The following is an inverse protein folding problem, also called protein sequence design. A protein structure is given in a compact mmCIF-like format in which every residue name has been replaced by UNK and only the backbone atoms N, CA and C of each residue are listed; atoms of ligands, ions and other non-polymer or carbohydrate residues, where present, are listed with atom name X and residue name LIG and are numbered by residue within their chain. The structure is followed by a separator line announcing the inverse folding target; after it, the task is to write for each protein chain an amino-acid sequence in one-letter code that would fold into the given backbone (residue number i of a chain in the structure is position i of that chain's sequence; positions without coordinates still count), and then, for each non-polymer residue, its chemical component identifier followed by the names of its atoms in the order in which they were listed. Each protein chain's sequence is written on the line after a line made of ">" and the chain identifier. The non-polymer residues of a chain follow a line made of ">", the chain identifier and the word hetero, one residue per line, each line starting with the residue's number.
data_IF_459694188451
#
_entry.id   IF_459694188451
#
_cell.length_a   1.000
_cell.length_b   1.000
_cell.length_c   1.000
_cell.angle_alpha   90.00
_cell.angle_beta   90.00
_cell.angle_gamma   90.00
#
_symmetry.space_group_name_H-M   'P 1'
#
loop_
_entity.id
_entity.type
_entity.pdbx_description
1 polymer ?
#
# COMPACT_ATOMS: atom_id res chain seq x y z
N UNK A 1 2.32 17.40 -2.01
CA UNK A 1 1.61 16.65 -0.82
C UNK A 1 1.44 18.50 -0.20
N UNK A 2 0.11 18.37 0.61
CA UNK A 2 -0.57 19.59 1.06
C UNK A 2 -0.94 19.57 2.50
N UNK A 3 -0.86 19.75 3.31
CA UNK A 3 -0.93 19.66 4.72
C UNK A 3 -1.87 21.21 5.57
N UNK A 4 -2.82 21.38 6.17
CA UNK A 4 -3.23 21.96 6.85
C UNK A 4 -3.66 21.68 8.19
N UNK A 5 -2.97 22.66 9.45
CA UNK A 5 -3.06 22.02 10.37
C UNK A 5 -4.17 22.92 11.33
N UNK A 6 -4.84 22.73 12.59
CA UNK A 6 -5.50 23.61 13.34
C UNK A 6 -5.11 23.31 14.69
N UNK A 7 -4.45 23.94 15.70
CA UNK A 7 -4.58 23.78 17.04
C UNK A 7 -4.98 24.84 17.99
N UNK A 8 -6.40 24.04 18.95
CA UNK A 8 -6.83 25.20 19.67
C UNK A 8 -7.03 24.67 20.93
N UNK A 9 -6.36 25.84 21.49
CA UNK A 9 -6.46 25.79 22.99
C UNK A 9 -7.51 25.76 23.69
N UNK A 10 -8.52 25.59 24.60
CA UNK A 10 -9.82 25.35 24.97
C UNK A 10 -9.58 25.45 26.29
N UNK A 11 -9.62 27.02 26.89
CA UNK A 11 -8.83 27.13 28.08
C UNK A 11 -7.76 26.48 28.47
N UNK A 12 -7.24 26.01 30.05
CA UNK A 12 -5.96 25.77 30.66
C UNK A 12 -5.36 24.26 30.10
N UNK A 13 -7.02 23.46 29.88
CA UNK A 13 -6.31 22.08 30.26
C UNK A 13 -7.17 21.24 29.21
N UNK A 14 -7.83 21.86 28.11
CA UNK A 14 -8.13 21.27 27.03
C UNK A 14 -7.26 21.97 25.91
N UNK A 15 -6.83 20.74 24.80
CA UNK A 15 -5.93 20.91 23.35
C UNK A 15 -7.07 20.43 22.47
N UNK A 16 -7.11 20.72 21.60
CA UNK A 16 -7.68 20.26 20.64
C UNK A 16 -7.22 20.51 18.69
N UNK A 17 -6.27 19.05 18.28
CA UNK A 17 -5.62 19.33 17.27
C UNK A 17 -6.48 18.74 16.06
N UNK A 18 -6.36 19.41 14.90
CA UNK A 18 -7.40 18.63 13.53
C UNK A 18 -6.19 19.12 12.42
N UNK A 19 -5.56 17.86 11.64
CA UNK A 19 -4.72 17.91 10.59
C UNK A 19 -5.76 17.78 9.38
N UNK A 20 -5.65 18.15 8.22
CA UNK A 20 -6.42 17.44 7.08
C UNK A 20 -5.14 17.85 6.20
N UNK A 21 -4.70 16.65 5.32
CA UNK A 21 -3.85 16.47 4.40
C UNK A 21 -4.34 15.84 2.69
N UNK A 22 -3.58 16.21 2.00
CA UNK A 22 -4.28 15.92 0.72
C UNK A 22 -2.26 15.30 -0.17
N UNK A 23 -2.17 14.47 -0.37
CA UNK A 23 -1.37 13.61 -1.37
C UNK A 23 -1.50 13.05 -2.51
N UNK A 24 -0.45 13.85 -3.59
CA UNK A 24 -0.98 13.30 -4.93
C UNK A 24 0.56 12.75 -5.20
N UNK A 25 0.67 11.34 -5.41
CA UNK A 25 1.94 10.91 -6.43
C UNK A 25 1.30 9.61 -7.62
N UNK A 26 2.49 10.79 -8.62
CA UNK A 26 2.24 9.92 -10.14
C UNK A 26 3.58 9.76 -10.47
N UNK A 27 3.44 8.20 -10.43
CA UNK A 27 4.94 7.06 -10.67
C UNK A 27 4.97 6.58 -12.02
N UNK A 28 3.55 7.12 -12.98
CA UNK A 28 3.55 6.65 -13.95
C UNK A 28 4.66 6.91 -15.22
N UNK A 29 5.75 7.54 -15.46
CA UNK A 29 6.26 8.30 -16.55
C UNK A 29 7.73 7.40 -16.81
N UNK A 30 7.92 6.57 -16.94
CA UNK A 30 9.08 6.28 -17.86
C UNK A 30 8.41 5.81 -19.50
N UNK A 31 8.41 7.42 -19.74
CA UNK A 31 8.52 7.55 -21.57
C UNK A 31 9.74 6.87 -22.34
N UNK A 32 9.45 5.87 -23.14
CA UNK A 32 10.11 5.43 -24.10
C UNK A 32 10.27 6.17 -25.45
N UNK A 33 10.99 5.93 -25.97
CA UNK A 33 11.23 6.61 -27.75
C UNK A 33 10.53 5.52 -28.23
N UNK A 34 9.45 4.67 -28.07
CA UNK A 34 8.35 4.42 -28.93
C UNK A 34 7.98 2.98 -28.61
N UNK A 35 7.18 2.19 -29.40
CA UNK A 35 6.82 1.08 -28.91
C UNK A 35 7.35 -0.29 -29.40
N UNK A 36 8.76 -0.69 -29.12
CA UNK A 36 9.39 -1.26 -29.36
C UNK A 36 9.59 -2.95 -28.10
N UNK A 37 9.34 -4.12 -29.22
CA UNK A 37 9.00 -5.22 -28.15
C UNK A 37 11.04 -5.10 -27.23
N UNK A 38 10.76 -5.74 -26.06
CA UNK A 38 11.63 -7.24 -25.74
C UNK A 38 12.45 -8.09 -26.50
N UNK A 39 13.26 -8.16 -26.28
CA UNK A 39 13.92 -9.25 -27.25
C UNK A 39 15.13 -9.15 -26.85
N UNK A 40 15.20 -11.22 -26.55
CA UNK A 40 16.35 -11.73 -26.13
C UNK A 40 16.93 -12.51 -26.97
N UNK A 41 18.20 -12.40 -27.14
CA UNK A 41 18.92 -12.88 -28.06
C UNK A 41 19.80 -14.04 -27.01
N UNK A 42 19.74 -15.60 -27.69
CA UNK A 42 20.53 -16.36 -26.75
C UNK A 42 21.93 -16.91 -27.15
N UNK A 43 23.40 -17.05 -26.54
CA UNK A 43 24.01 -18.05 -26.27
C UNK A 43 24.23 -18.41 -25.34
N UNK A 44 24.89 -20.44 -25.84
CA UNK A 44 25.37 -21.28 -24.77
C UNK A 44 26.60 -20.55 -23.88
N UNK A 45 26.43 -20.66 -22.65
CA UNK A 45 27.33 -20.21 -22.22
C UNK A 45 28.53 -21.35 -21.68
N UNK A 46 29.80 -21.53 -21.38
CA UNK A 46 31.00 -22.20 -21.22
C UNK A 46 30.24 -23.85 -20.74
N UNK A 47 29.37 -23.76 -19.97
CA UNK A 47 28.67 -24.92 -19.06
C UNK A 47 27.53 -25.47 -20.64
N UNK A 48 27.53 -24.86 -21.39
CA UNK A 48 26.06 -24.81 -22.74
C UNK A 48 25.26 -24.47 -22.19
N UNK A 49 24.59 -24.07 -21.31
CA UNK A 49 23.49 -23.55 -20.35
C UNK A 49 23.46 -22.15 -21.91
N UNK A 50 21.85 -22.15 -22.12
CA UNK A 50 21.44 -21.25 -22.89
C UNK A 50 21.17 -19.66 -21.73
N UNK A 51 21.86 -18.72 -22.14
CA UNK A 51 21.84 -17.18 -21.62
C UNK A 51 21.28 -16.15 -22.65
N UNK A 52 20.55 -15.35 -21.53
CA UNK A 52 20.47 -13.87 -22.56
C UNK A 52 21.66 -12.97 -22.73
N UNK A 53 22.70 -12.93 -23.89
CA UNK A 53 23.82 -12.61 -24.50
C UNK A 53 23.28 -11.23 -24.79
N UNK A 54 22.31 -11.00 -25.45
CA UNK A 54 22.11 -9.51 -25.76
C UNK A 54 20.51 -9.45 -25.53
N UNK A 55 20.40 -8.41 -24.90
CA UNK A 55 18.64 -7.72 -24.84
C UNK A 55 18.78 -6.26 -25.79
N UNK A 56 17.61 -6.43 -26.44
CA UNK A 56 17.54 -5.19 -27.14
C UNK A 56 16.18 -4.67 -26.83
N UNK A 57 15.80 -3.58 -27.59
CA UNK A 57 13.97 -2.47 -27.15
C UNK A 57 13.90 -2.37 -25.87
N UNK A 58 12.89 -2.67 -25.65
CA UNK A 58 11.95 -2.18 -24.50
C UNK A 58 12.61 -3.21 -22.68
N UNK A 59 12.67 -2.40 -21.57
CA UNK A 59 12.09 -3.14 -20.67
C UNK A 59 11.14 -3.76 -20.61
N UNK A 60 11.38 -5.53 -20.01
CA UNK A 60 10.16 -6.11 -19.91
C UNK A 60 8.63 -5.69 -18.93
N UNK A 61 9.60 -4.69 -17.85
CA UNK A 61 8.46 -4.36 -16.91
C UNK A 61 8.45 -2.74 -17.04
N UNK A 62 8.76 -2.00 -17.81
CA UNK A 62 8.55 -0.38 -17.84
C UNK A 62 7.43 -0.04 -18.89
N UNK A 63 6.87 -0.68 -20.00
CA UNK A 63 6.43 -0.33 -20.83
C UNK A 63 4.47 -0.59 -20.47
N UNK A 64 4.01 1.18 -20.19
CA UNK A 64 3.05 1.24 -19.80
C UNK A 64 2.53 1.35 -18.49
N UNK A 65 3.63 0.82 -17.71
CA UNK A 65 3.45 0.17 -15.79
C UNK A 65 3.72 1.82 -15.53
N UNK A 66 2.92 1.85 -14.22
CA UNK A 66 3.23 2.90 -13.17
C UNK A 66 2.07 2.99 -12.37
N UNK A 67 2.03 4.00 -11.04
CA UNK A 67 1.12 4.02 -10.33
C UNK A 67 0.39 5.10 -9.89
N UNK A 68 -0.45 5.39 -10.09
CA UNK A 68 -1.20 6.80 -9.58
C UNK A 68 -2.05 6.46 -7.94
N UNK A 69 -1.57 7.62 -7.23
CA UNK A 69 -2.23 7.31 -5.84
C UNK A 69 -2.77 9.32 -5.45
N UNK A 70 -3.77 9.26 -4.97
CA UNK A 70 -4.47 10.34 -4.48
C UNK A 70 -4.66 9.31 -3.11
N UNK A 71 -4.44 10.70 -1.81
CA UNK A 71 -4.56 10.36 -0.38
C UNK A 71 -5.34 11.54 0.27
N UNK A 72 -6.34 11.45 0.66
CA UNK A 72 -6.92 11.93 1.81
C UNK A 72 -6.76 11.70 2.84
N UNK A 73 -6.35 12.19 3.90
CA UNK A 73 -6.52 12.36 5.32
C UNK A 73 -7.12 13.35 5.94
N UNK A 74 -8.17 13.29 6.97
CA UNK A 74 -8.55 14.09 8.25
C UNK A 74 -8.25 13.65 9.37
N UNK A 75 -7.52 14.01 10.12
CA UNK A 75 -7.62 13.40 12.01
C UNK A 75 -7.75 14.57 12.86
N UNK A 76 -8.20 14.59 13.81
CA UNK A 76 -8.65 14.97 14.90
C UNK A 76 -8.43 14.45 16.38
N UNK A 77 -7.63 14.97 17.06
CA UNK A 77 -7.13 14.61 18.05
C UNK A 77 -7.54 15.37 19.54
N UNK A 78 -8.13 15.08 20.22
CA UNK A 78 -8.84 15.90 21.19
C UNK A 78 -7.86 15.11 23.06
N UNK A 79 -7.43 16.11 23.71
CA UNK A 79 -7.48 15.96 24.92
C UNK A 79 -7.30 17.13 25.95
N UNK A 80 -7.79 16.38 27.31
CA UNK A 80 -7.95 17.21 28.33
C UNK A 80 -7.28 16.72 29.73
N UNK A 81 -6.40 17.28 30.42
CA UNK A 81 -6.40 17.15 31.50
C UNK A 81 -7.04 17.56 33.27
N UNK A 82 -7.43 15.99 33.77
CA UNK A 82 -8.12 15.88 34.45
C UNK A 82 -7.23 15.64 36.17
N UNK A 83 -6.93 16.33 36.65
CA UNK A 83 -6.01 15.91 37.77
C UNK A 83 -4.28 15.14 37.69
N UNK A 84 -4.74 13.74 37.93
CA UNK A 84 -4.00 12.90 37.39
C UNK A 84 -3.60 11.90 35.78
N UNK A 85 -4.73 12.52 35.84
CA UNK A 85 -5.16 11.52 34.34
C UNK A 85 -5.33 12.98 33.11
N UNK A 86 -4.53 12.27 32.02
CA UNK A 86 -4.41 13.18 30.58
C UNK A 86 -5.12 12.33 29.69
N UNK A 87 -6.29 12.33 29.71
CA UNK A 87 -7.47 11.90 28.71
C UNK A 87 -7.11 12.29 27.18
N UNK A 88 -6.99 11.34 26.23
CA UNK A 88 -7.43 11.77 24.38
C UNK A 88 -7.54 11.00 24.37
N UNK A 89 -8.78 11.59 22.95
CA UNK A 89 -9.47 10.95 22.60
C UNK A 89 -9.28 11.61 20.59
N UNK A 90 -9.84 10.59 19.75
CA UNK A 90 -9.61 10.95 18.42
C UNK A 90 -10.46 10.34 17.37
N UNK A 91 -10.26 10.71 16.52
CA UNK A 91 -10.52 10.03 14.93
C UNK A 91 -9.75 10.17 13.93
N UNK A 92 -9.99 9.19 12.92
CA UNK A 92 -9.33 9.71 11.73
C UNK A 92 -10.01 8.78 10.90
N UNK A 93 -10.16 9.42 9.60
CA UNK A 93 -10.45 9.06 8.54
C UNK A 93 -9.76 9.62 7.13
N UNK A 94 -9.14 8.47 6.63
CA UNK A 94 -8.24 7.49 5.12
C UNK A 94 -8.98 7.92 4.39
N UNK A 95 -8.88 8.67 2.80
CA UNK A 95 -9.21 7.64 1.57
C UNK A 95 -7.91 7.87 0.75
N UNK A 96 -7.79 6.60 0.26
CA UNK A 96 -7.16 5.99 -1.10
C UNK A 96 -7.31 6.24 -1.99
N UNK A 97 -6.70 6.38 -3.40
CA UNK A 97 -7.73 6.37 -4.78
C UNK A 97 -5.94 5.46 -5.48
N UNK A 98 -5.90 4.64 -5.77
CA UNK A 98 -4.59 4.25 -5.82
C UNK A 98 -5.04 3.48 -7.61
N UNK A 99 -4.17 3.69 -8.49
CA UNK A 99 -4.77 3.42 -9.62
C UNK A 99 -3.12 2.16 -10.31
N UNK A 100 -3.27 1.44 -10.59
CA UNK A 100 -1.84 0.35 -11.05
C UNK A 100 -1.99 0.35 -12.64
N UNK A 101 -0.77 0.22 -13.11
CA UNK A 101 -0.66 -0.73 -14.32
C UNK A 101 0.67 -1.82 -14.28
N UNK A 102 0.26 -2.82 -14.50
CA UNK A 102 1.80 -3.88 -14.64
C UNK A 102 1.31 -5.09 -15.41
N UNK A 103 2.03 -4.33 -16.59
CA UNK A 103 1.91 -4.97 -17.97
C UNK A 103 3.19 -5.73 -18.51
N UNK A 104 3.81 -6.63 -17.82
CA UNK A 104 5.23 -7.30 -18.02
C UNK A 104 4.61 -7.49 -19.44
N UNK A 105 5.84 -7.61 -20.54
CA UNK A 105 5.79 -8.04 -21.76
C UNK A 105 4.53 -7.00 -22.50
N UNK A 106 4.20 -5.91 -22.37
CA UNK A 106 3.03 -5.05 -22.85
C UNK A 106 3.45 -4.56 -24.45
N UNK A 107 4.80 -4.15 -24.75
CA UNK A 107 5.16 -4.26 -26.44
C UNK A 107 5.57 -5.30 -27.08
N UNK A 108 5.48 -6.82 -26.13
CA UNK A 108 5.65 -7.87 -26.54
C UNK A 108 7.30 -8.53 -26.29
N UNK A 109 7.53 -9.61 -26.09
CA UNK A 109 8.65 -10.42 -26.29
C UNK A 109 9.17 -11.41 -26.64
N UNK A 110 10.44 -11.66 -27.64
CA UNK A 110 10.49 -11.88 -28.36
C UNK A 110 11.89 -12.44 -27.87
N UNK A 111 12.57 -13.92 -28.21
CA UNK A 111 13.56 -15.33 -27.86
C UNK A 111 14.01 -15.09 -28.77
N UNK A 112 15.25 -15.61 -29.13
CA UNK A 112 16.05 -15.91 -30.42
C UNK A 112 16.96 -16.90 -29.80
N UNK A 113 17.31 -18.12 -30.27
CA UNK A 113 18.45 -19.03 -30.17
C UNK A 113 19.68 -18.73 -30.26
N UNK A 114 19.72 -17.71 -31.30
CA UNK A 114 20.82 -17.28 -31.57
C UNK A 114 21.25 -15.62 -32.40
N UNK A 115 22.19 -15.27 -32.58
CA UNK A 115 21.93 -13.83 -33.11
C UNK A 115 22.03 -14.23 -34.92
N UNK A 116 22.21 -15.28 -35.61
CA UNK A 116 21.89 -15.81 -36.46
C UNK A 116 20.56 -15.93 -36.93
N UNK A 117 19.90 -16.42 -35.92
CA UNK A 117 18.01 -16.20 -36.34
C UNK A 117 17.93 -15.26 -36.21
N UNK A 118 18.09 -14.42 -35.21
CA UNK A 118 17.62 -13.19 -34.70
C UNK A 118 17.68 -12.47 -36.62
N UNK A 119 18.89 -12.25 -36.99
CA UNK A 119 19.30 -11.21 -38.50
C UNK A 119 18.71 -12.04 -39.42
N UNK A 120 18.44 -13.02 -39.28
CA UNK A 120 18.11 -14.47 -40.62
C UNK A 120 16.21 -14.57 -40.80
N UNK A 121 15.70 -13.60 -39.21
CA UNK A 121 14.28 -13.58 -38.90
C UNK A 121 13.76 -14.65 -38.99
N UNK A 122 13.90 -15.61 -38.18
CA UNK A 122 14.02 -17.05 -38.14
C UNK A 122 12.69 -16.68 -36.97
N UNK A 123 12.29 -17.98 -36.83
CA UNK A 123 11.14 -17.83 -35.84
C UNK A 123 11.44 -18.00 -34.74
N UNK A 124 11.06 -16.94 -33.70
CA UNK A 124 11.47 -16.92 -32.75
C UNK A 124 11.14 -18.37 -31.58
N UNK A 125 12.06 -18.60 -30.39
CA UNK A 125 12.06 -19.21 -29.36
C UNK A 125 11.02 -19.36 -28.56
N UNK A 126 10.92 -18.16 -28.01
CA UNK A 126 9.91 -17.76 -27.45
C UNK A 126 9.23 -16.54 -27.43
N UNK A 127 7.61 -16.52 -27.34
CA UNK A 127 6.72 -15.31 -27.17
C UNK A 127 6.07 -15.12 -26.81
N UNK A 128 5.74 -13.87 -25.96
CA UNK A 128 5.23 -13.50 -24.77
C UNK A 128 4.57 -12.20 -25.18
N UNK A 129 3.10 -12.14 -24.91
CA UNK A 129 2.20 -10.37 -24.46
C UNK A 129 1.36 -10.48 -23.58
N UNK A 130 1.19 -9.61 -22.97
CA UNK A 130 0.40 -8.97 -22.59
C UNK A 130 -0.58 -7.90 -22.75
N UNK A 131 -2.01 -8.19 -23.09
CA UNK A 131 -2.51 -7.25 -23.25
C UNK A 131 -4.15 -6.70 -22.24
N UNK A 132 -4.88 -5.53 -22.57
CA UNK A 132 -6.19 -5.50 -21.77
C UNK A 132 -7.16 -6.04 -22.21
N UNK A 133 -8.05 -6.74 -21.64
CA UNK A 133 -9.15 -7.74 -21.66
C UNK A 133 -10.22 -6.97 -22.26
N UNK A 134 -10.08 -5.55 -22.03
CA UNK A 134 -11.09 -4.63 -22.14
C UNK A 134 -10.92 -3.53 -23.25
N UNK A 135 -9.66 -4.22 -24.01
CA UNK A 135 -9.16 -3.44 -25.50
C UNK A 135 -8.67 -2.44 -24.77
N UNK A 136 -7.99 -1.48 -23.48
CA UNK A 136 -7.28 -0.28 -23.20
C UNK A 136 -6.20 -0.18 -23.58
N UNK A 137 -5.77 0.37 -23.64
CA UNK A 137 -3.96 0.73 -23.96
C UNK A 137 -3.28 -0.08 -22.48
N UNK A 138 -3.59 0.47 -21.23
CA UNK A 138 -3.41 0.11 -19.76
C UNK A 138 -4.73 -0.53 -19.40
N UNK A 139 -3.99 -1.73 -19.00
CA UNK A 139 -4.91 -2.65 -18.25
C UNK A 139 -4.84 -2.05 -16.21
N UNK A 140 -5.43 -1.03 -16.20
CA UNK A 140 -5.76 -0.27 -14.99
C UNK A 140 -6.05 -1.35 -14.07
N UNK A 141 -5.62 -1.30 -12.59
CA UNK A 141 -6.58 -1.74 -11.74
C UNK A 141 -6.59 -1.31 -10.36
N UNK A 142 -8.09 -0.12 -10.24
CA UNK A 142 -8.39 0.87 -9.58
C UNK A 142 -8.37 0.20 -7.78
N UNK A 143 -7.88 0.79 -6.60
CA UNK A 143 -8.62 0.61 -5.75
C UNK A 143 -8.87 1.47 -5.07
N UNK A 144 -10.14 1.98 -4.46
CA UNK A 144 -10.46 2.77 -3.97
C UNK A 144 -11.03 2.59 -2.60
N UNK A 145 -10.03 2.66 -1.47
CA UNK A 145 -10.27 2.05 0.05
C UNK A 145 -9.61 3.35 0.40
N UNK A 146 -11.08 3.34 1.94
CA UNK A 146 -11.38 3.84 2.89
C UNK A 146 -10.94 3.43 3.93
N UNK A 147 -10.54 4.24 5.06
CA UNK A 147 -10.54 3.81 6.80
C UNK A 147 -11.21 4.56 7.74
N UNK A 148 -11.55 4.17 8.50
CA UNK A 148 -12.32 5.40 9.38
C UNK A 148 -11.80 4.40 10.98
N UNK A 149 -11.19 5.54 11.53
CA UNK A 149 -10.75 5.02 12.76
C UNK A 149 -11.35 5.95 14.40
N UNK A 150 -11.41 5.60 15.13
CA UNK A 150 -11.39 5.64 16.70
C UNK A 150 -10.59 5.29 17.83
N UNK A 151 -10.27 6.30 18.63
CA UNK A 151 -9.57 6.04 19.59
C UNK A 151 -9.74 7.20 21.06
N UNK A 152 -9.90 6.36 21.97
CA UNK A 152 -9.48 6.94 23.26
C UNK A 152 -8.11 6.31 24.38
N UNK A 153 -7.63 7.31 24.56
CA UNK A 153 -6.30 6.97 26.03
C UNK A 153 -6.33 7.66 26.96
N UNK A 154 -5.68 6.95 28.04
CA UNK A 154 -5.71 7.47 29.00
C UNK A 154 -4.29 7.84 29.68
N UNK A 155 -3.09 8.53 29.70
CA UNK A 155 -2.25 9.01 30.37
C UNK A 155 -2.28 9.04 31.64
N UNK A 156 -2.57 8.10 32.42
CA UNK A 156 -2.77 8.13 34.49
C UNK A 156 -1.53 8.24 35.03
N UNK A 157 -1.01 9.23 35.85
CA UNK A 157 0.13 9.64 36.71
C UNK A 157 -0.47 9.10 38.00
N UNK A 158 -0.28 7.68 37.96
CA UNK A 158 -0.73 6.84 39.35
C UNK A 158 0.35 7.60 41.04
N UNK A 159 1.61 7.65 40.37
CA UNK A 159 2.45 8.82 41.23
C UNK A 159 3.56 9.36 40.63
N UNK A 160 4.14 10.23 41.40
CA UNK A 160 5.65 10.54 41.08
C UNK A 160 6.80 9.72 40.11
N UNK A 161 6.69 8.39 40.02
CA UNK A 161 7.63 7.57 40.35
C UNK A 161 7.06 6.41 38.83
N UNK A 162 5.32 6.54 38.85
CA UNK A 162 4.56 5.73 38.09
C UNK A 162 3.55 6.05 37.43
N UNK A 163 3.84 5.89 35.63
CA UNK A 163 3.01 6.26 34.98
C UNK A 163 2.24 4.95 34.26
N UNK A 164 1.07 5.09 33.93
CA UNK A 164 0.59 3.87 33.33
C UNK A 164 -0.28 4.54 32.23
N UNK A 165 -0.62 3.80 31.30
CA UNK A 165 -0.97 3.73 29.60
C UNK A 165 -2.03 3.27 29.14
N UNK A 166 -2.99 3.47 28.89
CA UNK A 166 -3.93 2.23 28.51
C UNK A 166 -4.83 3.10 27.55
N UNK A 167 -5.78 2.37 26.69
CA UNK A 167 -6.74 2.61 25.66
C UNK A 167 -6.81 1.35 24.60
N UNK A 168 -7.34 2.21 23.83
CA UNK A 168 -8.10 1.65 22.85
C UNK A 168 -8.65 1.97 21.32
N UNK A 169 -7.95 1.30 20.62
CA UNK A 169 -8.19 1.97 19.18
C UNK A 169 -9.31 1.16 18.31
N UNK A 170 -10.04 1.61 17.48
CA UNK A 170 -10.76 0.81 16.25
C UNK A 170 -10.57 1.34 14.81
N UNK A 171 -10.45 0.54 14.20
CA UNK A 171 -10.10 0.86 12.61
C UNK A 171 -11.01 -0.36 11.62
N UNK A 172 -11.80 0.36 10.70
CA UNK A 172 -13.16 -0.16 10.28
C UNK A 172 -12.05 0.36 8.73
N UNK A 173 -11.63 -0.51 7.79
CA UNK A 173 -11.31 -0.44 6.43
C UNK A 173 -12.19 -1.18 5.76
N UNK A 174 -12.41 -0.22 4.43
CA UNK A 174 -13.54 -0.77 3.59
C UNK A 174 -13.33 -0.17 2.19
N UNK A 175 -13.85 -0.70 1.06
CA UNK A 175 -13.35 -0.56 -0.23
C UNK A 175 -14.82 0.10 -1.08
N UNK A 176 -14.75 0.72 -1.68
CA UNK A 176 -15.86 1.76 -2.33
C UNK A 176 -16.21 1.65 -3.97
N UNK A 177 -15.26 0.89 -4.58
CA UNK A 177 -15.27 0.81 -5.74
C UNK A 177 -15.74 -1.04 -6.02
N UNK A 178 -15.73 -1.33 -7.27
CA UNK A 178 -16.36 -2.39 -8.01
C UNK A 178 -14.49 -3.05 -8.42
N UNK A 179 -14.63 -4.33 -8.37
CA UNK A 179 -14.12 -5.15 -9.23
C UNK A 179 -14.48 -5.65 -10.58
N UNK A 180 -13.77 -6.52 -11.17
CA UNK A 180 -14.04 -7.37 -12.30
C UNK A 180 -13.87 -8.51 -11.75
N UNK A 181 -15.07 -9.37 -12.18
CA UNK A 181 -15.55 -10.80 -11.80
C UNK A 181 -14.94 -11.49 -12.55
N UNK A 182 -14.00 -11.91 -12.46
CA UNK A 182 -13.20 -13.30 -13.64
C UNK A 182 -14.62 -14.78 -13.77
N UNK A 183 -14.94 -14.57 -14.76
CA UNK A 183 -16.37 -16.62 -14.41
C UNK A 183 -15.07 -18.01 -14.52
N UNK A 184 -13.62 -17.58 -15.16
CA UNK A 184 -13.16 -18.87 -15.06
C UNK A 184 -12.56 -18.95 -13.71
N UNK A 185 -12.18 -17.87 -12.78
CA UNK A 185 -12.40 -18.15 -11.54
C UNK A 185 -13.26 -18.37 -10.43
N UNK A 186 -14.52 -17.64 -10.60
CA UNK A 186 -16.16 -17.83 -9.86
C UNK A 186 -16.60 -19.43 -10.23
N UNK A 187 -16.42 -19.62 -11.12
CA UNK A 187 -16.71 -20.52 -11.57
C UNK A 187 -16.29 -22.34 -11.68
N UNK A 188 -14.69 -21.93 -10.46
CA UNK A 188 -13.60 -23.05 -10.48
C UNK A 188 -14.02 -23.56 -8.93
N UNK A 189 -14.24 -24.87 -8.82
CA UNK A 189 -14.25 -25.64 -7.10
C UNK A 189 -13.36 -25.41 -6.60
N UNK A 190 -12.80 -24.35 -5.41
CA UNK A 190 -11.53 -24.80 -4.66
C UNK A 190 -12.27 -25.57 -3.25
N UNK A 191 -12.42 -26.77 -3.41
CA UNK A 191 -12.39 -27.95 -2.69
C UNK A 191 -13.64 -27.48 -1.82
N UNK A 192 -14.73 -27.14 -2.32
CA UNK A 192 -15.82 -26.55 -2.06
C UNK A 192 -16.28 -25.01 -1.38
N UNK A 193 -15.58 -25.04 -1.80
CA UNK A 193 -15.45 -23.09 -1.53
C UNK A 193 -15.60 -22.11 -2.86
N UNK A 194 -16.29 -21.20 -2.89
CA UNK A 194 -16.74 -20.60 -3.95
C UNK A 194 -15.76 -19.07 -3.59
N UNK A 195 -14.88 -18.83 -4.74
CA UNK A 195 -14.54 -17.46 -4.45
C UNK A 195 -14.83 -16.63 -5.83
N UNK A 196 -14.65 -15.33 -5.15
CA UNK A 196 -15.27 -13.86 -6.35
C UNK A 196 -14.13 -13.00 -5.89
N UNK A 197 -13.36 -12.78 -7.48
CA UNK A 197 -12.52 -12.03 -7.83
C UNK A 197 -13.43 -10.38 -8.10
N UNK A 198 -14.38 -10.39 -8.41
CA UNK A 198 -15.39 -9.38 -7.64
C UNK A 198 -15.33 -8.71 -6.51
N UNK A 199 -15.69 -9.27 -5.55
CA UNK A 199 -15.77 -8.89 -4.03
C UNK A 199 -15.00 -8.26 -3.39
N UNK A 200 -14.74 -7.77 -2.63
CA UNK A 200 -14.06 -7.09 -1.44
C UNK A 200 -14.18 -7.51 -0.17
N UNK A 201 -13.19 -7.72 0.53
CA UNK A 201 -13.51 -8.25 2.03
C UNK A 201 -14.47 -7.29 2.68
N UNK A 202 -15.30 -7.85 3.11
CA UNK A 202 -16.33 -6.95 4.24
C UNK A 202 -15.56 -6.27 5.09
N UNK A 203 -16.17 -4.76 5.33
CA UNK A 203 -15.56 -3.77 6.68
C UNK A 203 -16.00 -4.33 7.46
N UNK A 204 -14.90 -4.82 8.69
CA UNK A 204 -15.04 -5.61 9.88
C UNK A 204 -14.04 -4.64 11.07
N UNK A 205 -14.64 -4.11 11.91
CA UNK A 205 -14.01 -3.19 13.07
C UNK A 205 -12.72 -4.20 13.55
N UNK A 206 -11.12 -4.02 13.01
CA UNK A 206 -9.88 -4.09 14.00
C UNK A 206 -9.83 -3.39 15.37
N UNK A 207 -10.22 -3.97 16.54
CA UNK A 207 -9.75 -3.53 17.76
C UNK A 207 -8.13 -3.48 18.25
N UNK A 208 -7.95 -2.71 18.68
CA UNK A 208 -6.63 -2.73 19.17
C UNK A 208 -6.61 -2.21 20.64
N UNK A 209 -6.44 -3.01 21.70
CA UNK A 209 -5.92 -2.58 23.05
C UNK A 209 -4.59 -2.20 22.99
N UNK A 210 -4.74 -1.00 23.49
CA UNK A 210 -2.91 -0.79 24.31
C UNK A 210 -2.85 -0.45 25.62
N UNK A 211 -1.60 -1.11 26.47
CA UNK A 211 -1.44 -1.01 27.95
C UNK A 211 0.39 -0.40 28.09
N UNK A 212 0.68 0.47 28.57
CA UNK A 212 1.89 1.02 29.13
C UNK A 212 2.07 1.34 30.41
N UNK A 213 3.36 0.67 31.03
CA UNK A 213 3.65 1.40 31.99
C UNK A 213 5.17 1.75 32.20
N UNK A 214 5.06 2.68 32.84
CA UNK A 214 6.90 3.63 33.10
C UNK A 214 7.04 3.34 34.58
N UNK A 215 7.93 3.16 35.35
CA UNK A 215 8.52 3.04 36.21
C UNK A 215 9.42 3.35 36.92
N UNK A 216 9.80 4.49 37.62
CA UNK A 216 10.98 5.04 38.05
C UNK A 216 11.23 4.07 39.14
N UNK A 217 12.43 3.15 39.05
CA UNK A 217 12.48 2.59 40.31
C UNK A 217 13.24 3.15 41.62
N UNK A 218 14.03 4.11 41.44
CA UNK A 218 15.03 4.98 41.95
C UNK A 218 13.86 6.26 42.38
N UNK A 219 13.13 6.74 41.66
CA UNK A 219 12.69 7.99 41.67
C UNK A 219 13.47 9.06 41.51
N UNK A 220 14.81 9.33 40.84
CA UNK A 220 15.76 9.97 40.43
C UNK A 220 16.20 9.76 39.49
N UNK A 221 15.52 9.10 38.10
CA UNK A 221 15.42 9.06 37.07
C UNK A 221 15.68 8.66 36.67
N UNK A 222 17.35 7.85 37.26
CA UNK A 222 18.31 6.71 36.69
C UNK A 222 18.35 5.64 36.32
N UNK A 223 16.95 5.23 36.71
CA UNK A 223 16.61 3.47 36.43
C UNK A 223 15.35 3.45 36.35
N UNK A 224 14.71 3.33 34.80
CA UNK A 224 13.59 3.13 34.79
C UNK A 224 12.94 1.91 33.79
N UNK A 225 12.04 1.29 34.42
CA UNK A 225 11.21 0.32 33.90
C UNK A 225 10.04 0.63 33.05
N UNK A 226 10.47 0.27 31.54
CA UNK A 226 9.20 0.53 30.40
C UNK A 226 8.82 -0.91 29.93
N UNK A 227 7.40 -0.67 29.55
CA UNK A 227 6.90 -1.87 29.13
C UNK A 227 5.52 -1.55 28.39
N UNK A 228 5.22 -2.46 27.11
CA UNK A 228 3.83 -1.99 26.77
C UNK A 228 3.40 -3.02 25.96
N UNK A 229 2.08 -2.79 25.23
CA UNK A 229 1.36 -3.58 23.94
C UNK A 229 1.84 -2.84 22.85
#
# INVERSE_FOLDING_TARGET
>A
SLTAELNSRLGMMMNNKLLVSFTFNDGNKRECNGDFPTVDIMKPDEGGTNRAFMNAGYDQHAWRNGITEKVWAVTDHFSVQIGAHNLGTGFSFESQDVSNCYMRYGAGYYRYASYDDFVNRMAPVAFAMTYSLTGEDRALSPVHYNQFSVYAQDDYNVSSRLKLVYGVRMDIPFYVNKRYENPSITGYDFNGKALSTGSWPKATPLISPRVGINYDLLGDNRLKLRGGT
#
